data_IF_873095836979
#
_entry.id   IF_873095836979
#
_cell.length_a   1.000
_cell.length_b   1.000
_cell.length_c   1.000
_cell.angle_alpha   90.00
_cell.angle_beta   90.00
_cell.angle_gamma   90.00
#
_symmetry.space_group_name_H-M   'P 1'
#
loop_
_entity.id
_entity.type
_entity.pdbx_description
1 polymer ?
#
# COMPACT_ATOMS: atom_id res chain seq x y z
N UNK A 1 -1.58 30.51 34.79
CA UNK A 1 -2.99 29.52 34.11
C UNK A 1 -2.70 28.62 33.08
N UNK A 2 -2.17 27.17 33.81
CA UNK A 2 -1.40 26.18 33.40
C UNK A 2 -2.30 25.63 31.84
N UNK A 3 -1.61 24.60 31.90
CA UNK A 3 -1.86 24.29 30.16
C UNK A 3 -2.73 22.88 30.07
N UNK A 4 -3.95 23.13 29.19
CA UNK A 4 -4.66 22.04 28.68
C UNK A 4 -4.32 21.31 28.00
N UNK A 5 -3.22 20.21 28.45
CA UNK A 5 -3.09 18.64 27.03
C UNK A 5 -4.12 18.39 26.79
N UNK A 6 -4.30 18.33 25.40
CA UNK A 6 -4.98 18.10 24.70
C UNK A 6 -4.85 16.60 24.46
N UNK A 7 -5.07 15.53 25.69
CA UNK A 7 -4.74 14.33 24.95
C UNK A 7 -6.00 13.56 24.57
N UNK A 8 -6.26 13.84 23.26
CA UNK A 8 -7.18 12.68 22.62
C UNK A 8 -5.93 11.22 22.71
N UNK A 9 -6.69 10.67 23.37
CA UNK A 9 -6.82 8.96 23.76
C UNK A 9 -8.15 8.59 22.98
N UNK A 10 -7.87 8.10 21.76
CA UNK A 10 -9.38 7.34 21.04
C UNK A 10 -9.28 5.85 21.25
N UNK A 11 -9.39 5.49 22.23
CA UNK A 11 -9.64 3.94 22.06
C UNK A 11 -10.37 3.30 21.06
N UNK A 12 -11.17 3.95 20.17
CA UNK A 12 -12.41 3.15 19.90
C UNK A 12 -12.47 3.85 18.15
N UNK A 13 -12.37 3.17 17.20
CA UNK A 13 -11.89 3.26 15.83
C UNK A 13 -12.99 4.30 15.45
N UNK A 14 -14.41 4.87 16.03
CA UNK A 14 -15.28 6.26 15.82
C UNK A 14 -14.92 7.70 15.76
N UNK A 15 -13.70 7.31 15.86
CA UNK A 15 -13.30 9.19 15.84
C UNK A 15 -14.22 9.69 14.39
N UNK A 16 -15.37 10.50 15.08
CA UNK A 16 -16.20 11.31 14.16
C UNK A 16 -14.61 12.17 13.39
N UNK A 17 -14.40 12.24 12.08
CA UNK A 17 -13.47 13.16 11.34
C UNK A 17 -11.88 12.41 10.55
N UNK A 18 -12.03 11.66 11.03
CA UNK A 18 -10.95 10.64 9.87
C UNK A 18 -11.24 10.32 8.40
N UNK A 19 -10.91 11.10 7.46
CA UNK A 19 -11.33 10.55 5.72
C UNK A 19 -11.57 9.13 5.84
N UNK A 20 -12.85 9.07 4.68
CA UNK A 20 -13.72 7.94 4.34
C UNK A 20 -12.04 7.12 4.01
N UNK A 21 -10.93 7.07 3.39
CA UNK A 21 -9.92 6.65 3.09
C UNK A 21 -8.46 7.70 3.07
N UNK A 22 -7.40 7.08 3.67
CA UNK A 22 -5.97 8.18 3.23
C UNK A 22 -5.13 7.32 2.53
N UNK A 23 -5.48 7.15 1.04
CA UNK A 23 -4.66 6.08 -0.33
C UNK A 23 -4.13 7.47 -0.75
N UNK A 24 -2.62 7.60 -0.86
CA UNK A 24 -2.46 8.69 -1.33
C UNK A 24 -0.77 8.45 -2.24
N UNK A 25 -0.23 9.30 -3.11
CA UNK A 25 1.06 9.12 -3.48
C UNK A 25 1.73 9.58 -2.50
N UNK A 26 2.83 8.91 -2.49
CA UNK A 26 4.32 9.28 -1.63
C UNK A 26 5.49 9.28 -2.11
N UNK A 27 6.11 10.24 -1.99
CA UNK A 27 6.98 9.87 -2.72
C UNK A 27 8.39 10.03 -1.16
N UNK A 28 9.35 9.32 -1.75
CA UNK A 28 10.72 9.38 -1.06
C UNK A 28 12.14 9.13 -2.22
N UNK A 29 12.86 9.98 -1.82
CA UNK A 29 14.27 10.42 -2.10
C UNK A 29 14.91 9.12 -1.77
N UNK A 30 15.17 7.78 -3.12
CA UNK A 30 15.91 6.92 -2.44
C UNK A 30 16.93 7.08 -4.46
N UNK A 31 18.20 5.85 -3.75
CA UNK A 31 18.94 5.60 -5.56
C UNK A 31 18.00 3.70 -5.82
N UNK A 32 17.69 3.66 -6.72
CA UNK A 32 17.30 2.32 -7.95
C UNK A 32 18.65 1.43 -8.10
N UNK A 33 18.50 0.13 -7.88
CA UNK A 33 19.82 -0.73 -7.35
C UNK A 33 19.44 -2.00 -8.30
N UNK A 34 20.44 -2.39 -9.60
CA UNK A 34 19.55 -3.36 -10.27
C UNK A 34 20.81 -4.00 -10.65
N UNK A 35 20.75 -4.72 -10.45
CA UNK A 35 22.17 -5.96 -11.03
C UNK A 35 23.77 -5.58 -11.06
N UNK A 36 23.21 -4.72 -9.53
CA UNK A 36 24.84 -4.19 -9.15
C UNK A 36 25.19 -3.06 -9.69
N UNK A 37 24.41 -2.03 -10.21
CA UNK A 37 24.57 -0.90 -10.70
C UNK A 37 23.47 -0.28 -10.21
N UNK A 38 23.44 1.35 -9.73
CA UNK A 38 23.11 2.18 -8.71
C UNK A 38 22.73 3.62 -9.55
N UNK A 39 22.04 3.96 -9.05
CA UNK A 39 21.06 5.09 -9.99
C UNK A 39 21.93 6.39 -9.00
N UNK A 40 22.20 7.57 -9.69
CA UNK A 40 21.50 8.90 -8.77
C UNK A 40 20.63 8.99 -7.85
N UNK A 41 20.34 9.57 -6.41
CA UNK A 41 18.73 9.79 -5.79
C UNK A 41 18.29 10.59 -6.49
N UNK A 42 16.49 10.21 -6.87
CA UNK A 42 15.53 10.04 -7.51
C UNK A 42 14.13 10.51 -6.99
N UNK A 43 13.26 11.13 -6.93
CA UNK A 43 11.94 10.55 -5.95
C UNK A 43 10.91 9.24 -6.73
N UNK A 44 11.12 8.53 -6.06
CA UNK A 44 10.25 7.69 -6.35
C UNK A 44 8.87 7.59 -5.73
N UNK A 45 8.11 7.29 -5.99
CA UNK A 45 6.32 6.94 -5.76
C UNK A 45 5.89 5.95 -5.62
N UNK A 46 5.04 6.25 -4.17
CA UNK A 46 4.64 4.68 -4.25
C UNK A 46 3.48 5.26 -3.43
N UNK A 47 2.11 4.05 -3.37
CA UNK A 47 0.67 4.03 -2.49
C UNK A 47 0.50 3.82 -1.50
N UNK A 48 0.02 4.43 -0.73
CA UNK A 48 -0.07 4.23 0.59
C UNK A 48 -1.13 5.23 1.43
N UNK A 49 -1.62 4.06 2.10
CA UNK A 49 -2.76 4.73 3.30
C UNK A 49 -4.07 3.48 3.45
N UNK A 50 -4.77 3.90 4.53
CA UNK A 50 -6.14 3.26 4.00
C UNK A 50 -7.21 3.37 3.45
N UNK A 51 -7.39 2.41 3.53
CA UNK A 51 -8.71 1.88 2.34
C UNK A 51 -10.11 1.37 3.35
N UNK A 52 -11.49 1.84 2.87
CA UNK A 52 -12.32 0.64 3.41
C UNK A 52 -12.05 -0.46 3.72
N UNK A 53 -12.42 -1.65 4.88
CA UNK A 53 -12.87 -3.13 4.28
C UNK A 53 -13.66 -3.12 5.55
N UNK A 54 -14.59 -4.46 5.59
CA UNK A 54 -15.51 -4.74 5.82
C UNK A 54 -15.98 -6.36 5.75
N UNK A 55 -16.09 -6.85 6.54
CA UNK A 55 -16.43 -8.62 7.27
C UNK A 55 -17.98 -8.36 8.08
N UNK A 56 -19.14 -9.03 7.25
CA UNK A 56 -20.23 -9.32 8.08
C UNK A 56 -20.65 -10.60 7.80
N UNK A 57 -21.22 -11.25 9.03
CA UNK A 57 -22.59 -12.38 8.70
C UNK A 57 -23.68 -12.40 7.78
N UNK A 58 -23.69 -12.92 6.52
CA UNK A 58 -24.48 -13.29 5.64
C UNK A 58 -25.41 -14.33 6.38
N UNK A 59 -26.70 -14.33 6.23
CA UNK A 59 -27.85 -15.14 7.01
C UNK A 59 -28.00 -16.02 5.44
N UNK A 60 -28.13 -15.01 4.36
CA UNK A 60 -28.66 -16.58 3.61
C UNK A 60 -27.82 -17.23 2.50
N UNK A 61 -26.47 -16.35 2.81
CA UNK A 61 -25.23 -17.76 2.66
C UNK A 61 -24.80 -18.36 3.52
N UNK A 62 -25.38 -18.07 4.72
CA UNK A 62 -24.81 -18.93 6.46
C UNK A 62 -23.18 -18.64 6.42
N UNK A 63 -22.92 -17.48 5.54
CA UNK A 63 -21.43 -17.35 5.13
C UNK A 63 -20.76 -15.84 5.50
N UNK A 64 -19.14 -15.72 6.17
CA UNK A 64 -18.90 -14.55 5.97
C UNK A 64 -18.56 -14.05 4.85
N UNK A 65 -19.13 -12.50 4.42
CA UNK A 65 -18.73 -12.22 3.46
C UNK A 65 -18.42 -11.03 3.37
N UNK A 66 -17.07 -11.10 3.10
CA UNK A 66 -15.84 -9.71 2.98
C UNK A 66 -16.21 -8.86 1.63
N UNK A 67 -16.03 -7.46 2.46
CA UNK A 67 -15.36 -6.43 1.30
C UNK A 67 -13.93 -5.74 1.96
N UNK A 68 -12.96 -5.81 1.02
CA UNK A 68 -11.90 -5.19 1.15
C UNK A 68 -11.39 -4.25 0.25
N UNK A 69 -10.95 -2.72 0.19
CA UNK A 69 -10.22 -1.93 -0.92
C UNK A 69 -8.82 -2.06 -0.18
N UNK A 70 -8.00 -1.83 -1.64
CA UNK A 70 -6.39 -1.94 -0.95
C UNK A 70 -6.22 -0.04 -1.88
N UNK A 71 -5.45 0.25 -1.28
CA UNK A 71 -4.85 1.76 -2.28
C UNK A 71 -3.77 0.65 -2.84
N UNK A 72 -4.17 1.88 -4.25
CA UNK A 72 -3.49 1.00 -5.58
C UNK A 72 -3.01 2.09 -6.48
N UNK A 73 -2.38 1.76 -7.39
CA UNK A 73 -2.50 3.06 -8.49
C UNK A 73 -3.31 3.23 -9.37
N UNK A 74 -3.82 4.39 -9.17
CA UNK A 74 -4.96 4.60 -10.51
C UNK A 74 -4.20 5.07 -11.78
N UNK A 75 -3.24 5.46 -11.38
CA UNK A 75 -2.32 6.07 -13.13
C UNK A 75 -0.79 5.87 -12.74
N UNK A 76 -0.50 5.26 -14.02
CA UNK A 76 0.89 5.42 -14.11
C UNK A 76 1.51 5.47 -15.11
N UNK A 77 2.94 6.23 -14.92
CA UNK A 77 3.98 6.54 -16.10
C UNK A 77 5.34 5.66 -15.99
N UNK A 78 5.78 5.63 -17.17
CA UNK A 78 7.32 5.10 -16.93
C UNK A 78 8.17 6.10 -17.44
N UNK A 79 9.48 5.83 -16.43
CA UNK A 79 10.09 6.78 -16.70
C UNK A 79 11.59 6.06 -16.95
N UNK A 80 12.79 6.93 -17.38
CA UNK A 80 13.99 6.46 -17.39
C UNK A 80 14.82 6.82 -16.21
N UNK A 81 15.72 5.96 -15.82
CA UNK A 81 17.05 6.41 -15.19
C UNK A 81 17.63 6.16 -15.40
N UNK A 82 19.13 6.27 -15.61
CA UNK A 82 20.54 6.10 -15.75
C UNK A 82 21.44 5.37 -14.45
N UNK A 83 21.86 4.35 -14.76
CA UNK A 83 22.13 3.66 -13.73
C UNK A 83 23.70 3.49 -14.07
N UNK A 84 24.64 3.33 -13.01
CA UNK A 84 26.26 3.75 -13.00
C UNK A 84 26.29 1.77 -12.60
N UNK A 85 27.58 1.02 -13.01
CA UNK A 85 27.88 0.04 -12.65
C UNK A 85 28.93 0.16 -12.10
N UNK A 86 29.71 -1.20 -11.36
CA UNK A 86 31.08 -1.14 -10.49
C UNK A 86 31.86 -1.25 -11.71
N UNK A 87 31.78 -2.04 -12.66
CA UNK A 87 32.72 -1.68 -14.02
C UNK A 87 33.18 -0.07 -14.72
N UNK A 88 32.03 0.88 -14.52
CA UNK A 88 32.26 2.33 -14.81
C UNK A 88 30.99 2.33 -15.75
N UNK A 89 30.08 1.17 -16.62
CA UNK A 89 29.72 1.30 -17.98
C UNK A 89 27.85 2.19 -17.00
N UNK A 90 27.18 2.19 -17.81
CA UNK A 90 25.54 3.11 -17.73
C UNK A 90 24.79 2.39 -18.46
N UNK A 91 23.66 2.07 -17.72
CA UNK A 91 22.87 1.27 -18.54
C UNK A 91 20.98 1.86 -18.37
N UNK A 92 20.62 1.99 -19.39
CA UNK A 92 19.19 2.98 -18.83
C UNK A 92 18.22 1.82 -18.16
N UNK A 93 17.84 2.44 -17.60
CA UNK A 93 16.74 1.40 -16.33
C UNK A 93 15.27 2.49 -16.89
N UNK A 94 14.02 1.59 -16.69
CA UNK A 94 13.03 2.15 -17.26
C UNK A 94 12.20 1.47 -16.09
N UNK A 95 11.76 2.75 -14.77
CA UNK A 95 10.61 1.92 -13.87
C UNK A 95 9.59 2.67 -14.01
N UNK A 96 8.36 2.25 -13.21
CA UNK A 96 7.48 2.69 -13.16
C UNK A 96 7.33 4.04 -11.76
N UNK A 97 6.77 4.90 -12.48
CA UNK A 97 6.08 5.78 -11.36
C UNK A 97 4.91 6.26 -10.87
N UNK A 98 4.71 6.48 -10.16
CA UNK A 98 2.79 6.17 -9.88
C UNK A 98 2.60 7.80 -9.54
N UNK A 99 1.55 8.26 -10.39
CA UNK A 99 1.15 9.29 -11.06
C UNK A 99 -0.25 9.73 -9.88
N UNK A 100 -0.89 9.00 -9.61
CA UNK A 100 -2.32 9.02 -8.57
C UNK A 100 -2.55 7.53 -8.19
N UNK A 101 -3.24 7.73 -7.08
CA UNK A 101 -3.65 6.64 -6.11
C UNK A 101 -5.30 6.66 -5.41
N UNK A 102 -5.41 5.28 -5.73
CA UNK A 102 -7.09 5.20 -5.02
C UNK A 102 -7.23 4.13 -4.36
N UNK A 103 -8.62 4.02 -3.67
CA UNK A 103 -8.89 2.42 -3.13
C UNK A 103 -9.68 1.99 -4.32
N UNK A 104 -9.20 0.51 -4.40
CA UNK A 104 -9.84 -0.43 -5.74
C UNK A 104 -10.40 -1.76 -4.88
N UNK A 105 -11.50 -2.33 -5.26
CA UNK A 105 -11.83 -3.18 -4.67
C UNK A 105 -10.65 -4.18 -4.69
N UNK A 106 -10.78 -5.27 -3.93
CA UNK A 106 -9.98 -6.41 -4.00
C UNK A 106 -10.68 -7.55 -3.54
N UNK A 107 -10.47 -8.98 -4.16
CA UNK A 107 -10.58 -9.77 -3.28
C UNK A 107 -9.82 -10.18 -2.34
N UNK A 108 -10.68 -10.26 -1.03
CA UNK A 108 -9.97 -10.49 0.31
C UNK A 108 -10.30 -11.91 0.13
N UNK A 109 -10.24 -12.96 -1.06
CA UNK A 109 -10.01 -14.71 -1.23
C UNK A 109 -8.37 -14.86 -0.39
N UNK A 110 -8.42 -15.47 0.21
CA UNK A 110 -6.98 -15.68 1.21
C UNK A 110 -6.39 -17.32 0.05
N UNK A 111 -4.59 -16.87 -0.41
CA UNK A 111 -4.02 -18.05 -0.89
C UNK A 111 -4.76 -19.04 -0.40
N UNK A 112 -5.51 -19.80 0.15
CA UNK A 112 -5.72 -20.90 0.31
C UNK A 112 -4.25 -22.25 0.07
N UNK A 113 -3.24 -21.56 0.27
CA UNK A 113 -2.26 -22.47 0.05
C UNK A 113 -2.07 -23.61 1.60
N UNK A 114 -3.08 -24.47 1.44
CA UNK A 114 -2.88 -25.53 2.48
C UNK A 114 -4.35 -25.60 3.59
N UNK A 115 -5.70 -25.55 2.91
CA UNK A 115 -6.54 -26.04 3.35
C UNK A 115 -6.13 -27.83 3.22
N UNK A 116 -4.92 -27.51 3.39
CA UNK A 116 -4.62 -29.20 4.09
C UNK A 116 -4.76 -29.80 5.66
N UNK A 117 -6.29 -30.47 5.74
CA UNK A 117 -6.59 -31.33 6.55
C UNK A 117 -5.20 -31.91 7.54
N UNK A 118 -5.23 -31.76 9.05
CA UNK A 118 -5.78 -32.40 9.87
C UNK A 118 -5.95 -32.23 11.34
N UNK A 119 -7.12 -32.33 11.66
CA UNK A 119 -7.53 -32.88 13.11
C UNK A 119 -7.23 -31.91 14.35
N UNK A 120 -8.47 -31.82 14.85
CA UNK A 120 -9.34 -31.71 15.95
C UNK A 120 -7.86 -32.83 17.03
N UNK A 121 -7.30 -31.78 17.96
CA UNK A 121 -7.43 -32.63 19.50
C UNK A 121 -7.28 -31.20 20.55
#
# INVERSE_FOLDING_TARGET
>A
RLWAVLRTRCDTCLCAGRPRSDCRVRSQQTSVEVGGCVSAPLNLTSCEGGCRSSSSYSAAANAMTYQCECCREDATSRRQVELTCADGSTVLHTYIHVEACRCSRQDCAGATTRAQRRRRR
#
